data_IF_134825542713
#
_entry.id   IF_134825542713
#
_cell.length_a   1.000
_cell.length_b   1.000
_cell.length_c   1.000
_cell.angle_alpha   90.00
_cell.angle_beta   90.00
_cell.angle_gamma   90.00
#
_symmetry.space_group_name_H-M   'P 1'
#
loop_
_entity.id
_entity.type
_entity.pdbx_description
1 polymer ?
#
# COMPACT_ATOMS: atom_id res chain seq x y z
N UNK A 1 -42.05 -67.98 23.71
CA UNK A 1 -43.42 -68.06 23.37
C UNK A 1 -43.59 -67.10 22.64
N UNK A 2 -44.20 -67.24 21.49
CA UNK A 2 -45.13 -66.80 21.05
C UNK A 2 -45.31 -65.42 21.06
N UNK A 3 -46.56 -64.73 20.17
CA UNK A 3 -46.55 -64.72 18.86
C UNK A 3 -46.71 -63.46 18.07
N UNK A 4 -46.55 -62.96 17.00
CA UNK A 4 -47.42 -62.30 16.09
C UNK A 4 -47.61 -60.89 15.92
N UNK A 5 -47.45 -59.68 15.14
CA UNK A 5 -47.34 -60.31 13.45
C UNK A 5 -47.08 -58.49 12.86
N UNK A 6 -45.82 -58.60 12.00
CA UNK A 6 -45.83 -58.43 10.41
C UNK A 6 -46.46 -57.02 10.13
N UNK A 7 -46.10 -56.23 9.13
CA UNK A 7 -46.35 -55.33 8.24
C UNK A 7 -46.53 -53.93 8.65
N UNK A 8 -46.20 -53.12 7.67
CA UNK A 8 -45.11 -52.98 6.17
C UNK A 8 -46.06 -50.99 6.46
N UNK A 9 -44.64 -50.91 5.26
CA UNK A 9 -45.24 -48.82 4.22
C UNK A 9 -44.74 -48.11 5.57
N UNK A 10 -44.11 -46.77 5.21
CA UNK A 10 -43.94 -46.36 3.73
C UNK A 10 -43.38 -44.76 4.26
N UNK A 11 -42.87 -44.39 3.71
CA UNK A 11 -42.01 -42.89 3.00
C UNK A 11 -42.95 -41.26 4.10
N UNK A 12 -41.54 -40.75 4.18
CA UNK A 12 -41.66 -39.23 3.28
C UNK A 12 -43.04 -38.67 4.76
N UNK A 13 -41.53 -37.72 4.71
CA UNK A 13 -42.23 -35.82 5.20
C UNK A 13 -42.20 -35.25 6.29
N UNK A 14 -41.65 -34.21 6.12
CA UNK A 14 -41.98 -32.41 7.33
C UNK A 14 -42.35 -32.32 8.39
N UNK A 15 -41.79 -31.97 9.23
CA UNK A 15 -42.12 -30.94 10.72
C UNK A 15 -41.73 -29.92 10.41
N UNK A 16 -41.45 -28.87 9.63
CA UNK A 16 -42.86 -27.81 9.68
C UNK A 16 -42.59 -26.80 11.42
N UNK A 17 -41.69 -25.71 10.74
CA UNK A 17 -41.82 -24.67 11.33
C UNK A 17 -43.27 -24.42 12.24
N UNK A 18 -43.45 -23.75 12.98
CA UNK A 18 -44.69 -23.45 13.57
C UNK A 18 -44.36 -21.73 13.03
N UNK A 19 -45.45 -21.55 12.22
CA UNK A 19 -45.22 -19.82 11.97
C UNK A 19 -46.14 -19.21 13.13
N UNK A 20 -46.19 -18.51 14.16
CA UNK A 20 -47.53 -17.64 14.30
C UNK A 20 -48.48 -16.86 12.78
N UNK A 21 -49.11 -17.13 12.86
CA UNK A 21 -50.50 -16.59 12.05
C UNK A 21 -50.78 -15.18 13.06
N UNK A 22 -50.37 -14.23 12.00
CA UNK A 22 -51.33 -12.93 12.19
C UNK A 22 -51.84 -12.39 10.85
N UNK A 23 -53.03 -12.66 10.50
CA UNK A 23 -53.66 -12.36 9.69
C UNK A 23 -53.43 -10.71 9.30
N UNK A 24 -52.92 -10.77 8.19
CA UNK A 24 -53.04 -9.58 7.78
C UNK A 24 -54.46 -9.19 6.13
N UNK A 25 -55.38 -8.55 6.52
CA UNK A 25 -56.18 -9.12 5.51
C UNK A 25 -56.20 -8.19 3.90
N UNK A 26 -55.60 -7.40 3.62
CA UNK A 26 -54.93 -6.63 2.54
C UNK A 26 -53.73 -5.91 2.81
N UNK A 27 -53.25 -6.58 1.64
CA UNK A 27 -51.49 -6.14 0.77
C UNK A 27 -50.73 -7.63 0.60
N UNK A 28 -50.27 -6.67 -0.49
CA UNK A 28 -49.31 -8.27 -1.54
C UNK A 28 -48.29 -8.17 -0.58
N UNK A 29 -48.02 -9.12 0.09
CA UNK A 29 -46.52 -9.24 0.61
C UNK A 29 -45.42 -9.14 -0.31
N UNK A 30 -44.77 -8.27 0.05
CA UNK A 30 -43.21 -7.31 -0.50
C UNK A 30 -42.44 -8.54 -0.25
N UNK A 31 -42.01 -9.31 -1.16
CA UNK A 31 -41.07 -10.34 -0.32
C UNK A 31 -39.09 -10.38 -0.12
N UNK A 32 -39.48 -9.39 -1.20
CA UNK A 32 -38.42 -8.15 -1.40
C UNK A 32 -37.41 -8.48 -0.39
N UNK A 33 -36.68 -9.06 0.11
CA UNK A 33 -35.55 -8.59 1.09
C UNK A 33 -35.07 -7.36 1.15
N UNK A 34 -34.83 -6.11 1.99
CA UNK A 34 -34.85 -5.02 2.29
C UNK A 34 -33.31 -5.20 1.57
N UNK A 35 -32.93 -4.65 0.42
CA UNK A 35 -31.60 -4.73 0.38
C UNK A 35 -30.65 -4.22 1.43
N UNK A 36 -30.23 -4.91 2.16
CA UNK A 36 -28.98 -4.46 3.29
C UNK A 36 -27.73 -3.58 2.39
N UNK A 37 -27.85 -2.45 2.17
CA UNK A 37 -27.27 -1.31 1.67
C UNK A 37 -25.74 -1.50 1.68
N UNK A 38 -25.02 -3.05 1.34
CA UNK A 38 -23.95 -2.76 1.26
C UNK A 38 -23.52 -2.87 -0.33
N UNK A 39 -22.53 -1.83 -0.36
CA UNK A 39 -21.82 -1.85 -2.09
C UNK A 39 -21.40 -3.33 -2.47
N UNK A 40 -22.14 -3.15 -3.47
CA UNK A 40 -21.80 -4.39 -4.61
C UNK A 40 -20.48 -4.38 -4.99
N UNK A 41 -19.97 -5.53 -4.59
CA UNK A 41 -18.15 -5.55 -5.02
C UNK A 41 -18.02 -5.53 -6.64
N UNK A 42 -16.83 -4.84 -6.70
CA UNK A 42 -16.79 -4.77 -7.84
C UNK A 42 -16.26 -5.53 -8.46
N UNK A 43 -16.58 -6.11 -9.91
CA UNK A 43 -16.49 -7.64 -10.68
C UNK A 43 -15.96 -6.65 -11.96
N UNK A 44 -15.11 -6.44 -12.40
CA UNK A 44 -14.52 -5.48 -13.71
C UNK A 44 -13.61 -6.43 -14.35
N UNK A 45 -13.58 -6.45 -15.44
CA UNK A 45 -12.25 -6.53 -16.56
C UNK A 45 -11.86 -5.15 -16.97
N UNK A 46 -10.09 -5.15 -16.99
CA UNK A 46 -9.62 -4.07 -16.84
C UNK A 46 -8.66 -4.34 -18.49
N UNK A 47 -8.22 -2.66 -19.28
CA UNK A 47 -7.22 -2.89 -19.82
C UNK A 47 -6.13 -2.37 -19.05
N UNK A 48 -5.25 -2.61 -19.80
CA UNK A 48 -3.47 -3.01 -19.42
C UNK A 48 -2.54 -2.30 -19.94
N UNK A 49 -2.36 -1.44 -19.96
CA UNK A 49 -1.58 -0.27 -21.03
C UNK A 49 -0.43 0.03 -20.47
N UNK A 50 0.56 -0.93 -20.64
CA UNK A 50 1.91 -0.91 -19.53
C UNK A 50 3.54 0.03 -20.18
N UNK A 51 3.52 0.92 -19.00
CA UNK A 51 3.20 0.96 -17.93
C UNK A 51 2.47 1.57 -17.79
N UNK A 52 1.17 1.25 -16.60
CA UNK A 52 0.67 1.05 -15.58
C UNK A 52 0.44 1.14 -14.42
N UNK A 53 1.46 0.54 -13.40
CA UNK A 53 1.49 0.56 -12.24
C UNK A 53 1.89 2.05 -11.71
N UNK A 54 2.34 2.17 -10.67
CA UNK A 54 3.30 3.94 -10.10
C UNK A 54 3.01 4.67 -10.97
N UNK A 55 3.80 4.17 -12.35
CA UNK A 55 3.72 5.78 -13.27
C UNK A 55 3.29 5.05 -14.69
N UNK A 56 2.43 6.09 -15.32
CA UNK A 56 1.52 5.74 -16.81
C UNK A 56 3.28 5.89 -17.75
N UNK A 57 2.85 5.60 -19.57
CA UNK A 57 3.52 5.63 -20.35
C UNK A 57 3.56 7.52 -20.30
N UNK A 58 2.23 7.99 -20.43
CA UNK A 58 2.26 9.53 -20.56
C UNK A 58 3.05 9.83 -19.25
N UNK A 59 3.47 9.63 -18.04
CA UNK A 59 3.95 10.21 -17.09
C UNK A 59 5.49 10.14 -17.58
N UNK A 60 6.29 8.92 -17.90
CA UNK A 60 7.02 8.84 -18.29
C UNK A 60 7.70 9.29 -19.45
N UNK A 61 6.49 10.07 -20.47
CA UNK A 61 7.17 10.56 -21.65
C UNK A 61 7.17 12.24 -20.74
N UNK A 62 6.31 12.45 -20.56
CA UNK A 62 6.14 14.17 -20.12
C UNK A 62 7.27 14.84 -19.25
N UNK A 63 8.18 13.27 -18.40
CA UNK A 63 9.05 13.89 -17.60
C UNK A 63 10.45 13.58 -18.46
N UNK A 64 11.01 12.58 -19.33
CA UNK A 64 11.38 12.13 -20.38
C UNK A 64 11.76 13.62 -21.68
N UNK A 65 10.67 13.99 -21.94
CA UNK A 65 10.66 15.31 -22.79
C UNK A 65 11.30 16.53 -21.80
N UNK A 66 10.56 16.79 -20.77
CA UNK A 66 11.35 17.76 -20.40
C UNK A 66 12.86 18.21 -19.80
N UNK A 67 13.31 16.47 -19.58
CA UNK A 67 14.84 16.63 -19.30
C UNK A 67 15.40 16.78 -20.62
N UNK A 68 14.90 16.19 -21.78
CA UNK A 68 15.20 15.95 -23.05
C UNK A 68 15.68 17.52 -23.37
N UNK A 69 14.72 18.30 -23.41
CA UNK A 69 14.57 19.69 -23.87
C UNK A 69 14.91 20.54 -22.95
N UNK A 70 15.05 20.10 -21.54
CA UNK A 70 16.50 21.09 -21.14
C UNK A 70 14.99 21.86 -20.27
N UNK A 71 13.83 22.01 -20.31
CA UNK A 71 12.94 22.80 -19.75
C UNK A 71 12.42 22.06 -18.06
N UNK A 72 12.50 21.18 -18.18
CA UNK A 72 12.58 20.73 -16.58
C UNK A 72 12.55 21.52 -15.23
N UNK A 73 12.23 21.87 -14.09
CA UNK A 73 12.08 22.66 -13.12
C UNK A 73 13.52 22.32 -12.71
N UNK A 74 14.01 23.29 -11.74
CA UNK A 74 15.21 22.70 -10.91
C UNK A 74 15.04 21.41 -10.24
N UNK A 75 14.44 21.33 -9.33
CA UNK A 75 13.92 20.53 -8.58
C UNK A 75 13.89 19.21 -9.29
N UNK A 76 13.30 18.90 -10.08
CA UNK A 76 13.41 17.64 -10.92
C UNK A 76 14.74 17.04 -11.66
N UNK A 77 15.36 18.33 -11.98
CA UNK A 77 16.78 18.19 -12.51
C UNK A 77 17.46 17.43 -11.15
N UNK A 78 17.50 18.12 -10.34
CA UNK A 78 18.27 17.82 -8.75
C UNK A 78 17.79 16.27 -8.64
N UNK A 79 16.76 16.31 -8.53
CA UNK A 79 16.03 14.78 -8.03
C UNK A 79 16.25 13.64 -9.49
N UNK A 80 16.72 14.03 -10.53
CA UNK A 80 16.90 12.84 -11.84
C UNK A 80 18.96 12.66 -11.39
N UNK A 81 19.35 13.96 -10.84
CA UNK A 81 20.96 13.62 -10.37
C UNK A 81 21.32 12.83 -9.49
N UNK A 82 20.19 13.42 -7.93
CA UNK A 82 20.66 12.06 -7.40
C UNK A 82 19.84 10.64 -7.42
N UNK A 83 19.06 10.51 -8.23
CA UNK A 83 18.82 8.98 -8.80
C UNK A 83 20.20 8.86 -9.76
N UNK A 84 20.49 8.98 -10.41
CA UNK A 84 21.85 8.81 -11.26
C UNK A 84 23.03 8.32 -10.55
N UNK A 85 23.17 9.43 -8.88
CA UNK A 85 23.92 9.49 -8.46
C UNK A 85 23.58 8.47 -6.93
N UNK A 86 22.69 7.63 -6.54
CA UNK A 86 22.08 6.43 -5.80
C UNK A 86 23.37 5.39 -6.12
N UNK A 87 23.48 4.90 -4.60
CA UNK A 87 24.02 3.68 -5.32
C UNK A 87 23.78 2.62 -5.52
N UNK A 88 21.72 2.40 -5.41
CA UNK A 88 21.49 1.53 -6.04
C UNK A 88 20.98 1.57 -7.66
N UNK A 89 22.26 2.84 -8.63
CA UNK A 89 21.90 3.07 -9.76
C UNK A 89 23.10 2.77 -10.47
N UNK A 90 24.30 2.49 -9.39
CA UNK A 90 25.73 2.53 -10.07
C UNK A 90 26.16 1.06 -11.20
N UNK A 91 26.50 1.26 -12.57
CA UNK A 91 26.94 0.14 -12.65
C UNK A 91 28.37 -0.33 -13.23
N UNK A 92 28.70 -1.43 -13.35
CA UNK A 92 28.19 -2.71 -12.60
C UNK A 92 27.11 -2.93 -11.58
N UNK A 93 25.99 -3.07 -12.17
CA UNK A 93 25.44 -3.64 -10.66
C UNK A 93 25.50 -5.28 -10.25
N UNK A 94 25.40 -5.41 -9.06
CA UNK A 94 25.34 -6.72 -8.47
C UNK A 94 24.85 -7.29 -7.41
N UNK A 95 23.48 -7.66 -7.99
CA UNK A 95 22.84 -9.00 -7.49
C UNK A 95 23.05 -9.70 -6.35
N UNK A 96 22.45 -9.87 -5.26
CA UNK A 96 22.34 -11.20 -4.43
C UNK A 96 21.04 -11.57 -3.87
N UNK A 97 20.82 -12.61 -4.64
CA UNK A 97 19.86 -13.41 -4.64
C UNK A 97 19.78 -14.72 -3.45
N UNK A 98 18.95 -14.46 -2.66
CA UNK A 98 18.59 -15.48 -1.47
C UNK A 98 17.63 -16.44 -2.15
N UNK A 99 17.74 -17.49 -1.59
CA UNK A 99 16.68 -18.97 -1.92
C UNK A 99 15.61 -18.89 -0.79
N UNK A 100 15.99 -18.31 0.12
CA UNK A 100 14.56 -17.81 1.45
C UNK A 100 15.09 -16.19 1.36
N UNK A 101 14.13 -15.53 1.54
CA UNK A 101 13.77 -14.30 1.93
C UNK A 101 13.30 -14.61 3.45
N UNK A 102 13.91 -14.09 4.81
CA UNK A 102 13.40 -14.23 6.03
C UNK A 102 13.92 -13.06 7.24
N UNK A 103 12.58 -13.05 7.15
CA UNK A 103 12.08 -11.47 8.38
C UNK A 103 11.19 -12.43 9.36
N UNK A 104 11.65 -11.80 10.27
CA UNK A 104 10.65 -12.37 11.56
C UNK A 104 12.15 -13.03 12.78
N UNK A 105 11.26 -14.13 13.28
CA UNK A 105 11.81 -14.98 13.83
C UNK A 105 12.85 -16.35 12.68
N UNK A 106 13.87 -16.51 13.33
CA UNK A 106 14.96 -17.23 11.90
C UNK A 106 15.01 -18.46 12.62
N UNK A 107 14.88 -18.47 13.95
CA UNK A 107 15.02 -20.14 14.26
C UNK A 107 14.77 -21.51 13.69
N UNK A 108 15.83 -22.14 13.80
CA UNK A 108 15.72 -22.96 12.35
C UNK A 108 15.68 -23.51 11.20
N UNK A 109 15.76 -21.70 10.84
CA UNK A 109 15.62 -21.60 9.26
C UNK A 109 16.66 -20.74 8.79
N UNK A 110 17.50 -20.15 9.40
CA UNK A 110 18.70 -19.87 8.92
C UNK A 110 20.04 -20.33 9.35
N UNK A 111 20.89 -20.41 9.22
CA UNK A 111 21.98 -21.54 9.94
C UNK A 111 22.56 -20.97 11.42
N UNK A 112 22.61 -19.41 11.00
CA UNK A 112 22.81 -18.32 12.27
C UNK A 112 21.81 -17.92 13.08
N UNK A 113 20.58 -18.68 12.40
CA UNK A 113 19.26 -17.86 13.20
C UNK A 113 18.68 -16.51 12.95
N UNK A 114 19.36 -15.88 12.21
CA UNK A 114 19.07 -14.84 11.86
C UNK A 114 18.44 -14.55 10.56
N UNK A 115 17.69 -13.28 10.65
CA UNK A 115 17.01 -12.97 9.54
C UNK A 115 17.99 -12.52 8.58
N UNK A 116 17.21 -12.63 6.82
CA UNK A 116 18.21 -12.53 5.78
C UNK A 116 17.42 -11.46 4.88
N UNK A 117 16.34 -10.52 4.75
CA UNK A 117 15.32 -10.00 3.95
C UNK A 117 16.16 -8.87 3.42
N UNK A 118 17.42 -8.51 4.08
CA UNK A 118 17.82 -7.07 3.05
C UNK A 118 18.69 -7.09 2.08
N UNK A 119 19.16 -8.28 1.32
CA UNK A 119 19.49 -8.38 0.07
C UNK A 119 18.11 -7.94 -0.85
N UNK A 120 16.86 -9.03 -0.61
CA UNK A 120 15.80 -8.49 -1.24
C UNK A 120 15.36 -7.08 -1.56
N UNK A 121 15.77 -6.53 -0.08
CA UNK A 121 15.13 -5.07 0.01
C UNK A 121 16.21 -3.77 -1.40
N UNK A 122 17.43 -3.96 -0.67
CA UNK A 122 18.52 -3.17 -1.79
C UNK A 122 18.00 -3.72 -2.92
N UNK A 123 17.86 -5.43 -4.04
CA UNK A 123 18.10 -5.46 -4.75
C UNK A 123 16.59 -5.22 -5.49
N UNK A 124 15.41 -5.16 -4.92
CA UNK A 124 14.48 -4.56 -5.66
C UNK A 124 14.41 -3.10 -5.97
N UNK A 125 14.72 -2.43 -5.00
CA UNK A 125 15.19 -1.03 -4.99
C UNK A 125 15.97 -0.53 -6.24
N UNK A 126 17.08 -1.31 -6.17
CA UNK A 126 17.83 -1.39 -7.59
C UNK A 126 17.57 -1.24 -9.06
N UNK A 127 16.73 -2.56 -8.77
CA UNK A 127 16.09 -2.60 -9.86
C UNK A 127 14.31 -1.82 -10.59
N UNK A 128 14.29 -1.34 -9.10
CA UNK A 128 12.95 -0.29 -9.62
C UNK A 128 13.75 0.86 -10.49
N UNK A 129 15.10 1.74 -9.43
CA UNK A 129 15.42 2.95 -9.59
C UNK A 129 16.55 3.07 -11.07
N UNK A 130 16.65 1.43 -11.48
CA UNK A 130 17.35 1.39 -12.68
C UNK A 130 16.40 1.22 -14.17
N UNK A 131 15.10 0.66 -13.40
CA UNK A 131 13.94 0.33 -14.78
C UNK A 131 13.60 2.14 -14.60
N UNK A 132 13.64 3.17 -14.02
CA UNK A 132 13.28 4.48 -13.72
C UNK A 132 14.43 5.59 -14.73
N UNK A 133 15.22 4.92 -14.46
CA UNK A 133 16.92 5.46 -15.12
C UNK A 133 16.60 5.13 -16.54
N UNK A 134 16.19 4.02 -17.09
CA UNK A 134 16.04 3.39 -18.58
C UNK A 134 15.13 3.90 -19.25
N UNK A 135 13.51 4.17 -18.67
CA UNK A 135 12.56 5.22 -18.87
C UNK A 135 12.83 6.51 -19.17
N UNK A 136 13.40 7.24 -18.69
CA UNK A 136 14.29 8.59 -18.65
C UNK A 136 15.08 8.88 -19.52
N UNK A 137 16.33 8.34 -19.79
CA UNK A 137 17.64 8.48 -20.67
C UNK A 137 17.13 7.69 -22.00
N UNK A 138 17.02 5.90 -21.73
CA UNK A 138 16.45 5.48 -22.81
C UNK A 138 18.20 4.60 -23.04
N UNK A 139 19.42 4.59 -21.86
CA UNK A 139 20.24 3.81 -21.86
C UNK A 139 20.17 2.62 -21.02
N UNK A 140 19.98 1.58 -22.26
CA UNK A 140 19.61 -0.03 -22.05
C UNK A 140 20.77 -0.63 -21.19
N UNK A 141 22.09 0.08 -20.89
CA UNK A 141 22.45 -0.38 -19.91
C UNK A 141 21.96 -0.26 -18.18
N UNK A 142 20.96 0.24 -18.17
CA UNK A 142 20.27 0.48 -16.92
C UNK A 142 18.65 -0.50 -16.86
N UNK A 143 18.52 -1.00 -18.19
CA UNK A 143 17.01 -2.05 -18.82
C UNK A 143 18.09 -3.17 -18.29
N UNK A 144 19.17 -3.60 -18.65
CA UNK A 144 19.92 -4.89 -19.04
C UNK A 144 20.09 -5.54 -17.24
N UNK A 145 20.38 -4.01 -16.63
CA UNK A 145 21.00 -4.50 -14.75
C UNK A 145 19.53 -4.36 -14.51
N UNK A 146 18.54 -4.13 -14.65
CA UNK A 146 17.38 -4.29 -13.54
C UNK A 146 16.69 -5.63 -14.06
N UNK A 147 16.78 -6.05 -15.88
CA UNK A 147 15.87 -7.86 -15.16
C UNK A 147 17.21 -8.28 -15.18
N UNK A 148 18.13 -8.17 -15.06
CA UNK A 148 19.29 -9.10 -14.67
C UNK A 148 18.98 -9.50 -13.26
N UNK A 149 19.31 -8.33 -12.38
CA UNK A 149 18.60 -8.24 -10.74
C UNK A 149 16.66 -9.32 -10.78
N UNK A 150 16.11 -8.95 -11.71
CA UNK A 150 14.81 -9.48 -11.65
C UNK A 150 14.78 -10.82 -11.87
N UNK A 151 15.57 -11.47 -13.07
CA UNK A 151 15.80 -12.70 -13.24
C UNK A 151 16.71 -13.42 -12.28
N UNK A 152 17.20 -12.96 -12.22
CA UNK A 152 18.71 -13.62 -10.58
C UNK A 152 17.62 -13.74 -9.30
N UNK A 153 16.83 -13.29 -8.98
CA UNK A 153 15.49 -13.32 -8.00
C UNK A 153 14.61 -14.36 -8.37
N UNK A 154 14.22 -14.28 -9.45
CA UNK A 154 13.06 -15.08 -9.80
C UNK A 154 13.85 -16.57 -9.99
N UNK A 155 14.84 -16.30 -10.60
CA UNK A 155 15.92 -17.87 -10.42
C UNK A 155 16.10 -18.51 -9.09
N UNK A 156 16.61 -18.13 -8.58
CA UNK A 156 17.39 -18.10 -7.14
C UNK A 156 16.14 -18.36 -5.38
N UNK A 157 15.55 -17.54 -5.65
CA UNK A 157 14.46 -17.20 -4.51
C UNK A 157 13.30 -18.39 -4.36
N UNK A 158 12.73 -18.87 -3.94
CA UNK A 158 12.28 -19.96 -3.79
C UNK A 158 10.79 -19.22 -2.27
N UNK A 159 10.92 -19.54 -1.55
CA UNK A 159 9.98 -18.33 -0.37
C UNK A 159 10.50 -17.77 0.41
N UNK A 160 9.40 -16.90 0.67
CA UNK A 160 9.43 -15.79 2.23
C UNK A 160 8.70 -16.75 3.52
N UNK A 161 9.79 -16.85 4.23
CA UNK A 161 9.54 -17.78 5.01
C UNK A 161 10.26 -17.38 6.88
N UNK A 162 9.09 -17.44 7.74
CA UNK A 162 9.85 -17.08 9.75
C UNK A 162 8.82 -18.25 10.10
N UNK A 163 9.00 -18.07 11.51
CA UNK A 163 8.49 -18.54 12.23
C UNK A 163 7.16 -17.87 12.59
N UNK A 164 7.34 -16.69 12.80
CA UNK A 164 6.08 -15.53 12.57
C UNK A 164 5.38 -14.61 11.52
N UNK A 165 4.98 -13.33 12.14
CA UNK A 165 3.87 -12.82 11.08
C UNK A 165 5.28 -11.83 10.13
N UNK A 166 6.27 -11.48 10.58
CA UNK A 166 7.04 -10.55 9.88
C UNK A 166 7.27 -10.91 8.20
N UNK A 167 7.08 -12.18 8.22
CA UNK A 167 7.40 -12.50 7.05
C UNK A 167 6.35 -12.12 5.63
N UNK A 168 4.92 -11.35 6.21
CA UNK A 168 4.28 -11.03 5.61
C UNK A 168 4.00 -9.40 5.36
N UNK A 169 4.94 -8.73 6.39
CA UNK A 169 6.12 -7.87 6.04
C UNK A 169 7.12 -7.54 4.49
N UNK A 170 7.81 -8.75 4.63
CA UNK A 170 8.64 -9.01 3.45
C UNK A 170 7.89 -9.20 2.40
N UNK A 171 6.65 -10.10 2.12
CA UNK A 171 5.99 -9.77 1.58
C UNK A 171 5.35 -8.86 0.76
N UNK A 172 4.59 -7.84 1.54
CA UNK A 172 4.39 -6.62 0.77
C UNK A 172 5.00 -5.36 1.01
N UNK A 173 6.09 -5.51 0.94
CA UNK A 173 7.24 -4.14 0.86
C UNK A 173 8.04 -4.63 -0.31
N UNK A 174 8.36 -5.86 -0.39
CA UNK A 174 9.30 -6.17 -1.38
C UNK A 174 8.92 -6.73 -2.70
N UNK A 175 7.79 -7.28 -2.10
CA UNK A 175 6.64 -7.59 -3.96
C UNK A 175 6.08 -6.35 -4.39
N UNK A 176 5.80 -5.62 -3.52
CA UNK A 176 5.59 -3.83 -4.32
C UNK A 176 6.59 -3.72 -4.98
N UNK A 177 8.17 -3.76 -4.45
CA UNK A 177 8.72 -2.79 -5.18
C UNK A 177 9.47 -3.19 -5.78
N UNK A 178 9.54 -4.92 -6.23
CA UNK A 178 9.96 -5.58 -7.15
C UNK A 178 8.75 -5.93 -8.39
N UNK A 179 7.19 -5.87 -8.03
CA UNK A 179 6.40 -5.92 -8.64
C UNK A 179 6.33 -4.24 -9.95
N UNK A 180 6.66 -3.32 -9.12
CA UNK A 180 6.49 -1.98 -10.01
C UNK A 180 7.69 -2.03 -11.36
N UNK A 181 8.93 -2.44 -10.71
CA UNK A 181 9.80 -2.60 -11.70
C UNK A 181 9.97 -3.53 -12.89
N UNK A 182 9.19 -4.93 -12.27
CA UNK A 182 8.92 -5.36 -13.47
C UNK A 182 8.00 -5.03 -14.34
N UNK A 183 7.19 -3.95 -13.75
CA UNK A 183 6.02 -3.28 -14.52
C UNK A 183 6.52 -2.55 -14.95
N UNK A 184 7.40 -1.67 -15.03
CA UNK A 184 8.14 -0.80 -16.49
C UNK A 184 9.01 -1.42 -17.29
N UNK A 185 9.77 -2.57 -16.57
CA UNK A 185 10.64 -3.14 -17.35
C UNK A 185 10.10 -4.50 -18.60
N UNK A 186 8.70 -4.89 -18.25
CA UNK A 186 7.91 -5.86 -19.76
C UNK A 186 7.82 -4.96 -20.85
N UNK A 187 8.09 -3.58 -20.75
CA UNK A 187 8.39 -2.85 -21.54
C UNK A 187 9.25 -2.74 -22.66
N UNK A 188 10.57 -3.24 -22.17
CA UNK A 188 11.92 -3.33 -22.80
C UNK A 188 12.03 -5.04 -23.71
N UNK A 189 11.88 -4.13 -25.09
CA UNK A 189 11.90 -5.36 -25.65
C UNK A 189 13.48 -6.70 -25.64
N UNK A 190 14.44 -6.43 -24.66
CA UNK A 190 15.71 -6.98 -24.34
C UNK A 190 15.37 -8.10 -23.16
N UNK A 191 14.45 -7.72 -22.59
CA UNK A 191 13.60 -8.66 -21.54
C UNK A 191 13.39 -9.64 -22.29
N UNK A 192 13.72 -11.11 -22.22
CA UNK A 192 13.52 -12.33 -22.95
C UNK A 192 11.81 -12.80 -22.45
N UNK A 193 10.87 -12.59 -23.58
CA UNK A 193 9.64 -13.07 -23.04
C UNK A 193 9.65 -14.41 -21.87
N UNK A 194 10.23 -15.69 -21.98
CA UNK A 194 10.38 -16.73 -21.77
C UNK A 194 10.77 -16.33 -20.01
N UNK A 195 11.63 -15.41 -19.91
CA UNK A 195 12.14 -14.99 -18.33
C UNK A 195 11.15 -14.22 -18.20
N UNK A 196 10.46 -13.33 -18.71
CA UNK A 196 9.31 -12.40 -18.64
C UNK A 196 8.09 -13.28 -17.36
N UNK A 197 7.79 -14.53 -18.13
CA UNK A 197 6.90 -15.27 -18.09
C UNK A 197 7.07 -16.12 -16.33
N UNK A 198 8.85 -15.81 -16.35
CA UNK A 198 8.72 -17.17 -14.98
C UNK A 198 8.82 -16.00 -14.01
N UNK A 199 9.33 -15.00 -14.21
CA UNK A 199 9.47 -13.59 -13.67
C UNK A 199 7.67 -13.43 -12.82
N UNK A 200 6.83 -13.43 -13.64
CA UNK A 200 5.51 -13.51 -13.20
C UNK A 200 4.76 -14.30 -12.91
N UNK A 201 5.56 -15.53 -12.52
CA UNK A 201 4.92 -17.11 -11.88
C UNK A 201 5.50 -17.11 -10.38
N UNK A 202 6.67 -16.79 -10.64
CA UNK A 202 7.49 -16.65 -9.08
C UNK A 202 6.67 -15.21 -8.49
N UNK A 203 6.64 -14.25 -8.89
CA UNK A 203 6.60 -13.03 -8.07
C UNK A 203 4.61 -13.35 -7.56
N UNK A 204 3.90 -13.85 -8.17
CA UNK A 204 2.48 -14.91 -8.01
C UNK A 204 2.83 -15.95 -6.75
N UNK A 205 3.52 -16.97 -7.28
CA UNK A 205 3.57 -17.59 -6.19
C UNK A 205 4.36 -17.68 -4.75
N UNK A 206 5.53 -16.68 -5.13
CA UNK A 206 6.36 -15.72 -3.81
C UNK A 206 6.02 -14.92 -2.81
N UNK A 207 5.18 -14.16 -3.41
CA UNK A 207 5.16 -12.97 -3.12
C UNK A 207 3.22 -12.68 -2.69
N UNK A 208 2.37 -12.61 -4.01
CA UNK A 208 0.94 -12.91 -3.94
C UNK A 208 0.84 -13.83 -3.35
N UNK A 209 0.93 -14.88 -3.12
CA UNK A 209 0.52 -15.99 -2.75
C UNK A 209 0.19 -15.81 -1.01
N UNK A 210 1.33 -15.10 -0.22
CA UNK A 210 1.44 -14.71 1.11
C UNK A 210 0.98 -13.39 0.95
N UNK A 211 0.69 -12.32 0.52
CA UNK A 211 0.04 -11.10 0.47
C UNK A 211 -1.68 -11.92 0.60
N UNK A 212 -1.91 -12.41 -0.50
CA UNK A 212 -3.74 -13.18 -0.24
C UNK A 212 -4.33 -13.73 1.37
N UNK A 213 -2.73 -14.69 1.35
CA UNK A 213 -3.03 -14.81 2.92
C UNK A 213 -2.87 -14.30 3.83
N UNK A 214 -2.21 -13.04 3.96
CA UNK A 214 -2.04 -12.28 5.01
C UNK A 214 -3.62 -11.00 4.71
N UNK A 215 -3.93 -10.98 3.78
CA UNK A 215 -5.14 -9.89 3.44
C UNK A 215 -6.58 -10.57 3.71
N UNK A 216 -6.56 -12.22 3.63
CA UNK A 216 -7.50 -13.11 3.86
C UNK A 216 -7.07 -13.30 6.02
N UNK A 217 -6.55 -13.96 6.41
CA UNK A 217 -6.79 -14.71 7.58
C UNK A 217 -5.39 -13.49 8.64
N UNK A 218 -4.70 -12.83 8.25
CA UNK A 218 -4.17 -11.63 9.04
C UNK A 218 -3.23 -12.43 10.11
N UNK A 219 -2.32 -13.03 8.85
CA UNK A 219 -1.12 -14.13 8.95
C UNK A 219 -1.24 -15.36 8.47
N UNK A 220 -2.00 -16.53 8.97
CA UNK A 220 -2.41 -18.00 8.86
C UNK A 220 -3.79 -18.66 8.97
N UNK A 221 -3.95 -19.06 8.35
CA UNK A 221 -5.07 -19.84 8.76
C UNK A 221 -5.58 -20.53 9.98
N UNK A 222 -4.37 -21.01 10.65
CA UNK A 222 -4.73 -21.33 11.76
C UNK A 222 -4.57 -19.89 12.65
N UNK A 223 -4.49 -18.96 12.55
CA UNK A 223 -3.73 -17.68 13.03
C UNK A 223 -5.14 -17.44 14.56
N UNK A 224 -5.10 -17.31 15.05
CA UNK A 224 -6.18 -16.73 16.43
C UNK A 224 -6.04 -15.46 16.73
N UNK A 225 -5.60 -14.63 15.72
CA UNK A 225 -5.39 -13.22 15.52
C UNK A 225 -6.74 -13.00 15.64
N UNK A 226 -7.66 -11.65 15.47
CA UNK A 226 -8.77 -11.54 14.86
C UNK A 226 -8.32 -10.29 13.92
N UNK A 227 -9.27 -9.66 12.90
CA UNK A 227 -8.76 -9.24 11.67
C UNK A 227 -8.24 -7.72 11.92
N UNK A 228 -8.33 -6.93 13.13
CA UNK A 228 -7.75 -5.92 13.74
C UNK A 228 -6.35 -5.67 14.63
N UNK A 229 -5.97 -7.48 14.66
CA UNK A 229 -4.42 -7.17 15.09
C UNK A 229 -3.45 -6.91 14.67
N UNK A 230 -3.14 -6.82 12.97
CA UNK A 230 -2.34 -5.84 12.98
C UNK A 230 -2.53 -4.48 12.73
N UNK A 231 -1.81 -3.64 12.52
CA UNK A 231 -1.84 -2.12 12.50
C UNK A 231 -1.76 -2.18 10.83
N UNK A 232 -2.83 -0.99 10.58
CA UNK A 232 -2.96 -0.21 8.96
C UNK A 232 -1.52 -0.97 8.20
N UNK A 233 -0.54 -0.54 8.79
CA UNK A 233 0.44 -0.55 7.65
C UNK A 233 0.79 -2.05 7.21
N UNK A 234 0.25 -3.20 7.58
CA UNK A 234 0.79 -4.33 7.80
C UNK A 234 -0.30 -4.91 6.49
N UNK A 235 -1.45 -3.90 6.49
CA UNK A 235 -2.66 -4.00 5.59
C UNK A 235 -2.48 -3.76 4.05
N UNK A 236 -1.79 -2.39 4.49
CA UNK A 236 -1.32 -1.36 3.27
C UNK A 236 -0.21 -2.11 2.41
N UNK A 237 0.58 -2.15 2.98
CA UNK A 237 2.50 -2.71 2.15
C UNK A 237 1.15 -3.90 1.19
N UNK A 238 1.08 -4.89 2.20
CA UNK A 238 0.16 -6.06 1.21
C UNK A 238 -0.78 -6.21 0.13
N UNK A 239 -0.98 -4.59 0.63
CA UNK A 239 -2.24 -4.69 -0.80
C UNK A 239 -1.41 -3.41 -1.90
N UNK A 240 -0.24 -2.82 -1.76
CA UNK A 240 0.39 -2.60 -2.39
C UNK A 240 0.92 -3.47 -3.49
N UNK A 241 1.53 -4.47 -2.80
CA UNK A 241 1.88 -5.45 -3.75
C UNK A 241 1.01 -6.61 -4.25
N UNK A 242 0.17 -6.81 -3.43
CA UNK A 242 -1.11 -7.71 -4.19
C UNK A 242 -1.77 -6.84 -5.60
N UNK A 243 -1.64 -5.70 -5.35
CA UNK A 243 -2.40 -4.68 -6.34
C UNK A 243 -1.39 -4.46 -7.87
N UNK A 244 0.03 -4.19 -7.37
CA UNK A 244 0.96 -4.07 -8.47
C UNK A 244 1.21 -5.11 -9.30
N UNK A 245 0.88 -7.03 -8.62
CA UNK A 245 1.06 -8.22 -8.81
C UNK A 245 0.23 -8.15 -9.81
N UNK A 246 -1.39 -8.33 -9.54
CA UNK A 246 -2.10 -8.02 -10.24
C UNK A 246 -2.18 -7.15 -11.79
N UNK A 247 -1.58 -6.48 -11.22
CA UNK A 247 -1.37 -5.51 -12.67
C UNK A 247 -0.40 -5.83 -13.27
N UNK A 248 0.82 -5.85 -12.55
CA UNK A 248 2.08 -6.89 -13.73
C UNK A 248 1.62 -7.87 -14.72
N UNK A 249 0.48 -8.86 -13.77
CA UNK A 249 0.24 -10.27 -14.48
C UNK A 249 -1.32 -10.30 -15.05
N UNK A 250 -1.85 -8.61 -15.60
CA UNK A 250 -3.31 -8.88 -15.91
C UNK A 250 -4.31 -9.77 -15.07
N UNK A 251 -4.33 -9.19 -14.07
CA UNK A 251 -4.92 -10.27 -13.14
C UNK A 251 -5.76 -9.28 -12.84
N UNK A 252 -7.31 -9.72 -13.77
CA UNK A 252 -8.52 -8.83 -12.62
C UNK A 252 -8.84 -9.08 -11.78
N UNK A 253 -9.01 -10.44 -11.18
CA UNK A 253 -9.66 -10.68 -9.90
C UNK A 253 -8.62 -10.40 -8.82
N UNK A 254 -7.24 -10.19 -9.10
CA UNK A 254 -5.89 -10.06 -7.73
C UNK A 254 -6.60 -8.08 -7.62
N UNK A 255 -7.00 -7.45 -8.90
CA UNK A 255 -7.02 -6.16 -9.26
C UNK A 255 -8.48 -5.87 -8.30
N UNK A 256 -9.26 -6.64 -8.45
CA UNK A 256 -10.82 -6.28 -8.20
C UNK A 256 -10.91 -6.28 -6.73
N UNK A 257 -10.16 -7.68 -6.37
CA UNK A 257 -9.58 -7.56 -4.57
C UNK A 257 -9.32 -6.87 -4.05
N UNK A 258 -8.13 -6.32 -4.52
CA UNK A 258 -7.60 -4.99 -4.02
C UNK A 258 -8.46 -3.83 -3.69
N UNK A 259 -9.50 -3.42 -4.80
CA UNK A 259 -10.54 -2.46 -5.24
C UNK A 259 -11.34 -2.83 -4.03
N UNK A 260 -12.07 -3.83 -3.75
CA UNK A 260 -12.84 -3.95 -2.61
C UNK A 260 -12.46 -3.90 -1.21
N UNK A 261 -10.89 -4.61 -0.99
CA UNK A 261 -10.33 -4.86 -0.14
C UNK A 261 -10.38 -3.22 1.03
N UNK A 262 -9.79 -2.03 -0.46
CA UNK A 262 -9.85 -1.13 -0.03
C UNK A 262 -10.76 0.03 0.68
N UNK A 263 -11.52 -0.51 -0.05
CA UNK A 263 -13.04 0.15 0.19
C UNK A 263 -13.88 -0.57 1.30
N UNK A 264 -13.66 -2.02 1.44
CA UNK A 264 -14.65 -2.18 2.39
C UNK A 264 -14.23 -3.96 3.13
N UNK A 265 -12.57 -4.23 2.73
CA UNK A 265 -12.09 -4.86 3.54
C UNK A 265 -12.37 -4.67 4.80
N UNK A 266 -12.08 -5.93 6.10
CA UNK A 266 -12.34 -5.89 6.94
C UNK A 266 -11.07 -5.77 7.94
N UNK A 267 -9.91 -5.53 7.74
CA UNK A 267 -8.63 -5.50 8.29
C UNK A 267 -8.12 -3.99 8.32
N UNK A 268 -7.53 -3.14 9.06
CA UNK A 268 -6.89 -2.21 9.60
C UNK A 268 -6.57 -1.28 8.02
N UNK A 269 -5.95 -1.86 6.92
CA UNK A 269 -6.08 -1.07 5.62
C UNK A 269 -7.16 -0.36 5.00
N UNK A 270 -8.34 -1.20 4.97
CA UNK A 270 -9.30 -0.82 4.22
C UNK A 270 -9.85 0.58 5.07
N UNK A 271 -10.33 1.84 3.85
CA UNK A 271 -10.05 3.32 4.60
C UNK A 271 -11.22 3.41 5.25
N UNK A 272 -12.19 2.52 5.37
CA UNK A 272 -13.29 2.57 6.60
C UNK A 272 -12.45 2.34 8.33
N UNK A 273 -11.18 1.72 7.97
CA UNK A 273 -10.90 1.05 9.62
C UNK A 273 -9.70 2.28 9.65
N UNK A 274 -9.19 2.40 8.54
CA UNK A 274 -7.61 3.40 8.21
C UNK A 274 -8.12 4.79 9.31
N UNK A 275 -8.91 5.53 9.14
CA UNK A 275 -9.60 6.40 9.59
C UNK A 275 -10.32 6.26 10.42
N UNK A 276 -9.84 6.85 11.69
CA UNK A 276 -10.69 6.60 13.35
C UNK A 276 -11.01 7.96 13.70
N UNK A 277 -10.76 9.21 13.04
CA UNK A 277 -11.65 10.39 13.48
C UNK A 277 -11.29 11.42 12.65
N UNK A 278 -12.44 12.00 12.55
CA UNK A 278 -12.65 13.03 11.34
C UNK A 278 -12.72 14.68 12.21
N UNK A 279 -12.64 15.81 12.20
CA UNK A 279 -12.05 16.96 13.09
C UNK A 279 -12.06 18.22 11.77
N UNK A 280 -12.43 19.40 12.38
CA UNK A 280 -12.01 20.84 11.63
C UNK A 280 -10.76 20.86 12.25
N UNK A 281 -9.73 21.10 11.29
CA UNK A 281 -8.56 21.84 11.20
C UNK A 281 -8.11 22.99 12.68
N UNK A 282 -7.75 22.48 14.11
CA UNK A 282 -7.59 23.13 15.21
C UNK A 282 -6.71 24.39 14.74
N UNK A 283 -5.89 24.89 13.78
CA UNK A 283 -5.70 25.73 12.94
C UNK A 283 -6.70 27.03 12.16
N UNK A 284 -7.75 26.61 12.45
CA UNK A 284 -8.61 27.26 11.48
C UNK A 284 -8.82 27.80 9.98
N UNK A 285 -8.10 26.80 9.33
CA UNK A 285 -8.22 26.83 8.39
C UNK A 285 -9.20 26.94 7.45
N UNK A 286 -10.43 26.18 8.21
CA UNK A 286 -12.33 25.60 7.13
C UNK A 286 -11.83 24.12 6.99
N UNK A 287 -10.55 23.51 6.63
CA UNK A 287 -10.53 22.42 6.09
C UNK A 287 -10.83 21.11 7.37
N UNK A 288 -11.24 20.09 6.87
CA UNK A 288 -11.18 18.97 7.68
C UNK A 288 -9.88 17.69 7.74
N UNK A 289 -9.65 17.29 8.60
CA UNK A 289 -8.55 16.61 8.82
C UNK A 289 -9.06 15.23 9.45
N UNK A 290 -8.08 14.49 9.20
CA UNK A 290 -8.81 13.20 9.43
C UNK A 290 -7.66 12.26 10.11
N UNK A 291 -7.77 11.80 11.41
CA UNK A 291 -6.73 11.37 12.27
C UNK A 291 -6.63 9.60 11.35
N UNK A 292 -5.52 9.20 11.46
CA UNK A 292 -5.46 7.95 10.77
C UNK A 292 -5.07 7.07 12.16
N UNK A 293 -5.50 5.25 11.66
CA UNK A 293 -5.21 3.92 12.71
C UNK A 293 -4.13 4.18 13.67
N UNK A 294 -2.92 4.43 13.01
CA UNK A 294 -1.46 4.47 13.75
C UNK A 294 -0.98 5.88 14.55
N UNK A 295 -1.92 6.94 14.29
CA UNK A 295 -1.89 8.34 15.46
C UNK A 295 -1.51 8.20 16.55
N UNK A 296 -1.82 7.46 17.48
CA UNK A 296 -1.30 7.29 18.86
C UNK A 296 -0.65 6.29 19.12
N UNK A 297 0.25 5.29 18.04
CA UNK A 297 1.34 4.19 18.39
C UNK A 297 2.61 5.18 18.62
N UNK A 298 2.63 5.69 17.46
CA UNK A 298 4.18 6.53 17.25
C UNK A 298 4.11 7.38 15.41
N UNK A 299 5.03 8.22 15.79
CA UNK A 299 4.72 8.95 14.27
C UNK A 299 5.18 8.93 13.22
N UNK A 300 6.67 7.58 13.46
CA UNK A 300 6.64 6.69 11.91
C UNK A 300 5.81 6.31 11.45
N UNK A 301 5.35 5.18 11.76
CA UNK A 301 4.07 4.44 11.66
C UNK A 301 3.14 5.34 10.97
N UNK A 302 2.78 6.03 11.75
CA UNK A 302 1.66 7.24 11.50
C UNK A 302 1.95 7.66 9.94
N UNK A 303 3.18 8.53 10.00
CA UNK A 303 3.90 8.68 8.78
C UNK A 303 3.74 8.17 7.80
N UNK A 304 4.01 6.22 7.91
CA UNK A 304 4.40 4.90 6.71
C UNK A 304 2.75 4.56 6.80
N UNK A 305 1.86 4.99 6.95
CA UNK A 305 0.71 4.44 6.35
C UNK A 305 -0.02 5.53 5.45
N UNK A 306 0.13 7.12 5.92
CA UNK A 306 0.14 7.97 5.05
C UNK A 306 0.63 7.67 3.47
N UNK A 307 2.36 7.53 3.66
CA UNK A 307 3.23 7.03 2.18
C UNK A 307 2.57 6.29 2.07
N UNK A 308 2.24 4.47 2.25
CA UNK A 308 2.10 3.63 1.41
C UNK A 308 0.86 3.74 0.97
N UNK A 309 -0.56 4.73 1.90
CA UNK A 309 -1.71 4.69 1.64
C UNK A 309 -1.46 5.63 0.11
N UNK A 310 -0.79 6.19 0.17
CA UNK A 310 -0.15 7.61 -1.00
C UNK A 310 0.22 6.54 -2.58
N UNK A 311 1.15 5.62 -2.06
CA UNK A 311 1.61 4.85 -3.35
C UNK A 311 0.48 3.88 -3.74
N UNK A 312 -0.46 3.19 -2.79
CA UNK A 312 -1.79 2.62 -3.21
C UNK A 312 -2.39 3.40 -4.35
N UNK A 313 -3.10 4.62 -3.68
CA UNK A 313 -3.86 5.50 -4.33
C UNK A 313 -3.33 5.79 -5.65
N UNK A 314 -2.15 5.84 -5.69
CA UNK A 314 -1.06 6.48 -7.13
C UNK A 314 -1.29 5.51 -7.80
N UNK A 315 -0.98 4.02 -7.69
CA UNK A 315 -0.97 3.34 -8.50
C UNK A 315 -2.56 3.10 -9.19
N UNK A 316 -3.62 3.00 -8.38
CA UNK A 316 -5.23 2.59 -8.48
C UNK A 316 -5.38 3.71 -9.56
N UNK A 317 -4.91 5.24 -9.32
CA UNK A 317 -5.37 5.65 -9.85
C UNK A 317 -4.87 6.03 -11.52
N UNK A 318 -3.25 5.93 -11.31
CA UNK A 318 -2.73 5.63 -12.90
C UNK A 318 -3.41 4.61 -13.66
N UNK A 319 -3.64 3.43 -13.05
CA UNK A 319 -4.71 2.37 -13.68
C UNK A 319 -6.01 3.15 -13.78
N UNK A 320 -6.76 3.82 -13.64
CA UNK A 320 -7.90 4.08 -13.66
C UNK A 320 -7.99 5.29 -14.71
N UNK A 321 -6.86 5.72 -15.14
CA UNK A 321 -6.49 6.96 -16.53
C UNK A 321 -7.01 5.73 -17.59
N UNK A 322 -7.36 4.56 -17.64
CA UNK A 322 -6.60 3.20 -18.54
C UNK A 322 -8.44 2.94 -18.12
N UNK A 323 -9.10 2.49 -17.61
CA UNK A 323 -10.14 2.32 -16.86
C UNK A 323 -11.21 3.02 -16.19
N UNK A 324 -11.57 4.28 -17.00
CA UNK A 324 -12.25 5.17 -15.98
C UNK A 324 -14.06 4.60 -15.77
N UNK A 325 -13.90 3.74 -16.43
CA UNK A 325 -15.62 2.46 -16.73
C UNK A 325 -15.54 2.42 -15.17
N UNK A 326 -14.48 1.99 -13.99
CA UNK A 326 -14.60 1.81 -12.66
C UNK A 326 -13.95 2.62 -11.60
N UNK A 327 -14.42 3.80 -11.72
CA UNK A 327 -14.59 4.86 -11.01
C UNK A 327 -14.07 4.61 -9.39
N UNK A 328 -14.33 3.51 -8.69
CA UNK A 328 -13.77 2.61 -7.60
C UNK A 328 -12.30 2.40 -7.41
N UNK A 329 -11.83 2.86 -8.65
CA UNK A 329 -10.02 2.75 -8.98
C UNK A 329 -9.51 4.18 -8.57
N UNK A 330 -10.26 5.24 -8.54
CA UNK A 330 -9.94 6.62 -7.75
C UNK A 330 -9.99 6.50 -6.46
N UNK A 331 -8.92 5.90 -5.78
CA UNK A 331 -8.54 5.49 -4.19
C UNK A 331 -8.76 6.71 -3.86
N UNK A 332 -8.02 8.21 -4.44
CA UNK A 332 -7.85 9.44 -3.72
C UNK A 332 -9.21 10.42 -3.34
N UNK A 333 -10.88 9.55 -3.79
CA UNK A 333 -11.76 10.22 -4.22
C UNK A 333 -12.34 9.43 -2.84
N UNK A 334 -11.65 8.20 -2.33
CA UNK A 334 -12.68 7.38 -1.55
C UNK A 334 -13.15 8.00 -0.41
N UNK A 335 -14.04 7.84 0.31
CA UNK A 335 -14.68 8.15 1.83
C UNK A 335 -14.63 9.86 1.39
N UNK A 336 -15.03 10.63 0.54
CA UNK A 336 -14.65 11.98 0.44
C UNK A 336 -13.59 12.51 0.83
N UNK A 337 -12.85 12.35 0.40
CA UNK A 337 -11.10 12.55 0.24
C UNK A 337 -10.22 12.38 1.28
N UNK A 338 -11.19 11.20 2.12
CA UNK A 338 -10.31 11.17 3.71
C UNK A 338 -9.31 10.56 3.35
N UNK A 339 -8.18 10.44 2.34
CA UNK A 339 -6.51 9.63 2.02
C UNK A 339 -6.42 11.78 2.07
N UNK A 340 -6.50 12.59 1.75
CA UNK A 340 -6.40 14.03 1.89
C UNK A 340 -6.09 14.43 3.16
N UNK A 341 -7.08 14.39 3.64
CA UNK A 341 -7.84 14.68 5.25
C UNK A 341 -6.62 13.95 6.61
N UNK A 342 -6.62 12.85 5.47
CA UNK A 342 -5.42 11.99 6.64
C UNK A 342 -4.02 12.54 6.25
N UNK A 343 -3.95 12.68 5.29
CA UNK A 343 -1.89 13.15 4.87
C UNK A 343 -2.11 14.45 5.54
N UNK A 344 -3.42 15.64 5.20
CA UNK A 344 -3.28 16.89 6.29
C UNK A 344 -3.43 16.84 7.56
N UNK A 345 -3.85 16.20 8.22
CA UNK A 345 -3.71 15.46 9.76
C UNK A 345 -2.15 15.40 10.14
N UNK A 346 -1.94 14.13 9.25
CA UNK A 346 -0.25 13.72 9.86
C UNK A 346 1.17 14.63 9.50
N UNK A 347 0.40 15.42 8.33
CA UNK A 347 1.89 16.56 7.94
C UNK A 347 1.75 17.94 9.17
N UNK A 348 -0.02 18.38 9.72
CA UNK A 348 -0.21 19.17 10.81
C UNK A 348 1.09 18.76 11.66
N UNK A 349 0.60 17.83 12.12
CA UNK A 349 1.39 17.13 13.56
C UNK A 349 2.86 16.94 13.41
N UNK A 350 3.04 16.55 11.86
CA UNK A 350 4.65 15.99 11.81
C UNK A 350 6.02 17.47 11.40
N UNK A 351 5.20 18.36 10.98
CA UNK A 351 5.83 19.35 10.03
C UNK A 351 6.38 20.57 11.21
N UNK A 352 7.53 20.70 10.84
CA UNK A 352 8.30 22.09 11.78
C UNK A 352 8.36 23.22 10.43
N UNK A 353 7.91 24.43 11.28
CA UNK A 353 8.55 25.43 10.49
C UNK A 353 9.53 26.01 9.44
N UNK A 354 10.80 25.38 10.08
CA UNK A 354 12.33 25.30 9.50
C UNK A 354 12.33 25.56 8.17
N UNK A 355 13.08 25.62 7.47
CA UNK A 355 13.44 25.78 5.76
C UNK A 355 13.99 24.45 5.70
N UNK A 356 14.78 24.01 6.19
CA UNK A 356 15.50 22.62 6.07
C UNK A 356 14.84 21.31 5.23
N UNK A 357 15.28 20.87 4.37
CA UNK A 357 14.95 19.42 3.89
C UNK A 357 14.73 18.34 4.41
N UNK A 358 15.50 18.42 5.98
CA UNK A 358 15.36 17.09 6.40
C UNK A 358 14.50 17.33 7.53
N UNK A 359 13.67 18.22 7.57
CA UNK A 359 12.65 18.70 8.79
C UNK A 359 12.76 18.66 10.18
N UNK A 360 14.27 19.42 10.65
CA UNK A 360 14.48 19.25 11.63
C UNK A 360 14.70 20.44 12.81
N UNK A 361 14.77 21.58 11.83
CA UNK A 361 14.68 22.96 12.20
C UNK A 361 13.61 23.61 12.31
N UNK A 362 13.42 24.74 13.34
CA UNK A 362 11.66 25.60 13.65
C UNK A 362 11.15 24.42 14.32
N UNK A 363 10.14 25.41 14.59
CA UNK A 363 9.08 24.93 16.22
C UNK A 363 8.33 23.62 15.13
N UNK A 364 7.65 23.28 15.95
CA UNK A 364 6.33 22.22 15.32
C UNK A 364 4.82 23.10 15.29
N UNK A 365 4.46 22.86 14.13
CA UNK A 365 2.92 23.78 14.18
C UNK A 365 1.91 23.36 14.78
N UNK A 366 2.05 22.59 15.56
CA UNK A 366 0.96 22.44 16.54
C UNK A 366 1.63 21.38 17.49
N UNK A 367 1.58 21.57 18.92
CA UNK A 367 1.44 20.80 20.25
C UNK A 367 0.46 19.46 20.24
N UNK A 368 0.98 18.96 20.76
CA UNK A 368 0.40 17.67 21.32
C UNK A 368 -0.94 17.56 21.99
N UNK A 369 -1.04 18.74 23.18
CA UNK A 369 -2.10 18.91 23.64
C UNK A 369 -3.34 19.42 22.75
N UNK A 370 -2.53 19.84 21.86
CA UNK A 370 -3.95 21.42 20.71
C UNK A 370 -4.28 19.70 19.32
N UNK A 371 -3.55 18.69 19.35
CA UNK A 371 -3.96 17.85 18.17
C UNK A 371 -5.71 17.44 18.54
N UNK A 372 -6.36 17.26 17.63
CA UNK A 372 -8.01 16.47 17.99
C UNK A 372 -7.48 15.01 17.66
N UNK A 373 -8.04 14.40 18.67
CA UNK A 373 -7.97 12.86 18.81
C UNK A 373 -8.71 12.05 19.05
N UNK A 374 -9.64 11.60 18.68
CA UNK A 374 -11.23 10.45 18.91
C UNK A 374 -10.05 8.98 19.44
N UNK A 375 -10.49 9.10 20.58
CA UNK A 375 -10.24 7.90 21.35
C UNK A 375 -10.12 6.26 20.89
N UNK A 376 -9.11 6.18 20.33
CA UNK A 376 -8.84 4.71 19.55
C UNK A 376 -8.15 3.53 20.44
N UNK A 377 -9.29 2.86 20.45
CA UNK A 377 -9.16 1.33 21.24
C UNK A 377 -8.88 -0.06 19.97
N UNK A 378 -7.28 0.08 20.12
CA UNK A 378 -6.60 -1.23 19.54
C UNK A 378 -6.66 -2.63 20.33
N UNK A 379 -7.46 -3.62 19.36
CA UNK A 379 -7.48 -4.69 19.89
C UNK A 379 -8.18 -5.20 21.75
N UNK A 380 -9.07 -3.74 22.20
CA UNK A 380 -9.09 -4.24 23.38
C UNK A 380 -10.68 -5.04 23.55
N UNK A 381 -10.76 -5.78 24.67
CA UNK A 381 -11.78 -7.34 24.33
C UNK A 381 -11.88 -7.61 22.79
N UNK A 382 -10.72 -8.18 22.45
CA UNK A 382 -10.72 -8.59 20.83
C UNK A 382 -11.10 -9.87 21.27
N UNK A 383 -11.53 -10.78 19.81
CA UNK A 383 -11.16 -11.84 20.08
C UNK A 383 -10.03 -13.17 19.69
N UNK A 384 -9.03 -12.40 19.83
CA UNK A 384 -7.41 -12.90 19.87
C UNK A 384 -7.53 -13.96 20.90
N UNK A 385 -6.49 -15.03 20.70
CA UNK A 385 -6.81 -15.74 22.08
C UNK A 385 -5.84 -15.45 23.05
N UNK A 386 -5.00 -14.38 22.91
CA UNK A 386 -3.88 -13.63 23.84
C UNK A 386 -4.17 -12.55 23.98
N UNK A 387 -5.09 -12.17 24.39
CA UNK A 387 -5.45 -10.85 25.63
C UNK A 387 -4.62 -9.72 25.34
N UNK A 388 -3.31 -9.80 25.39
CA UNK A 388 -2.16 -9.12 26.20
C UNK A 388 -1.55 -8.07 25.30
N UNK A 389 -2.12 -8.00 23.96
CA UNK A 389 -1.61 -7.00 23.00
C UNK A 389 -2.96 -5.92 22.86
N UNK A 390 -3.33 -5.58 23.30
CA UNK A 390 -4.54 -4.31 23.45
C UNK A 390 -3.99 -2.96 24.21
N UNK A 391 -4.07 -2.01 23.45
CA UNK A 391 -3.49 -0.59 24.09
C UNK A 391 -5.23 0.02 23.78
N UNK A 392 -5.03 1.43 24.60
CA UNK A 392 -6.44 2.68 24.41
C UNK A 392 -5.46 3.83 23.96
N UNK A 393 -5.26 4.51 23.13
CA UNK A 393 -5.02 5.68 22.88
C UNK A 393 -5.95 6.90 23.26
N UNK A 394 -5.66 7.85 23.86
CA UNK A 394 -6.39 8.73 24.24
C UNK A 394 -5.67 10.03 23.56
N UNK A 395 -4.83 10.01 23.07
CA UNK A 395 -4.16 11.15 22.34
C UNK A 395 -3.43 10.50 21.39
N UNK A 396 -2.90 11.86 20.32
CA UNK A 396 -1.54 11.39 19.21
C UNK A 396 -0.83 10.98 20.17
N UNK A 397 0.37 10.13 19.54
CA UNK A 397 1.57 9.57 20.02
C UNK A 397 2.63 11.12 20.66
N UNK A 398 3.56 10.46 21.56
CA UNK A 398 4.60 11.84 22.04
C UNK A 398 5.33 11.91 20.86
N UNK A 399 6.59 13.07 20.92
CA UNK A 399 7.68 13.64 20.50
C UNK A 399 8.41 12.23 19.81
N UNK A 400 8.68 11.29 20.41
CA UNK A 400 9.59 10.24 20.31
C UNK A 400 9.57 9.68 19.10
N UNK A 401 10.78 10.24 18.11
CA UNK A 401 10.65 9.69 16.20
C UNK A 401 9.66 10.77 15.52
N UNK A 402 8.94 11.68 16.05
CA UNK A 402 7.92 12.73 15.48
C UNK A 402 8.74 13.66 14.42
N UNK A 403 8.17 13.50 13.13
CA UNK A 403 8.60 14.30 12.46
C UNK A 403 9.81 13.93 11.32
N UNK A 404 10.22 12.71 11.59
CA UNK A 404 11.59 12.31 10.73
C UNK A 404 10.82 11.94 9.34
N UNK A 405 11.63 12.26 8.67
CA UNK A 405 11.19 12.76 7.13
C UNK A 405 11.31 11.37 6.12
N UNK A 406 9.69 11.19 5.22
CA UNK A 406 9.67 10.10 4.50
C UNK A 406 8.96 10.58 3.23
N UNK A 407 9.31 10.01 2.13
CA UNK A 407 8.58 10.63 0.57
C UNK A 407 7.44 9.79 0.96
N UNK A 408 6.39 10.65 -0.20
CA UNK A 408 5.27 10.23 -0.39
C UNK A 408 3.91 11.70 -0.54
N UNK A 409 4.60 13.17 0.02
CA UNK A 409 4.23 14.10 0.04
C UNK A 409 3.81 14.81 -1.45
N UNK A 410 4.74 14.43 -1.99
CA UNK A 410 4.92 14.55 -3.47
C UNK A 410 3.63 14.42 -4.13
N UNK A 411 3.00 13.35 -3.94
CA UNK A 411 1.61 12.36 -4.41
C UNK A 411 0.39 12.94 -3.91
N UNK A 412 0.53 13.07 -2.49
CA UNK A 412 -0.56 13.61 -2.03
C UNK A 412 -0.71 14.93 -2.53
N UNK A 413 0.36 15.85 -3.03
CA UNK A 413 0.08 17.66 -3.08
C UNK A 413 -0.40 17.55 -4.52
N UNK A 414 0.29 16.74 -5.44
CA UNK A 414 0.24 17.21 -6.80
C UNK A 414 -1.02 16.39 -7.08
N UNK A 415 -1.84 15.37 -6.82
CA UNK A 415 -3.25 14.73 -6.95
C UNK A 415 -3.84 15.38 -6.73
N UNK A 416 -4.33 16.24 -5.54
CA UNK A 416 -5.27 16.95 -5.17
C UNK A 416 -5.03 18.40 -6.12
N UNK A 417 -4.09 18.93 -5.96
CA UNK A 417 -3.74 20.31 -6.34
C UNK A 417 -3.78 20.40 -8.07
N UNK A 418 -2.57 19.42 -8.47
CA UNK A 418 -2.84 19.72 -10.15
C UNK A 418 -3.32 18.30 -10.68
N UNK A 419 -3.48 17.49 -10.32
CA UNK A 419 -4.20 16.54 -11.48
C UNK A 419 -6.14 16.92 -10.92
N UNK A 420 -5.93 16.52 -9.93
CA UNK A 420 -8.25 17.07 -9.51
C UNK A 420 -8.35 19.04 -9.39
N UNK A 421 -6.90 19.66 -9.08
CA UNK A 421 -7.41 20.83 -9.39
C UNK A 421 -8.72 21.47 -8.56
N UNK A 422 -8.35 20.54 -7.05
CA UNK A 422 -9.12 20.92 -5.94
C UNK A 422 -8.39 22.43 -5.61
N UNK A 423 -8.87 23.33 -4.56
CA UNK A 423 -8.23 24.75 -4.71
C UNK A 423 -7.73 24.83 -3.12
N UNK A 424 -8.21 23.72 -2.40
CA UNK A 424 -8.10 23.67 -0.80
C UNK A 424 -7.87 22.40 -0.27
N UNK A 425 -7.39 22.22 0.49
CA UNK A 425 -7.46 20.80 1.34
C UNK A 425 -6.02 20.30 1.66
N UNK A 426 -4.98 20.88 1.05
CA UNK A 426 -3.85 20.41 1.26
C UNK A 426 -2.45 21.11 1.38
N UNK A 427 -2.96 22.46 2.18
CA UNK A 427 -2.43 23.16 3.26
C UNK A 427 -0.86 22.50 3.38
N UNK A 428 -1.20 21.42 4.76
CA UNK A 428 0.15 21.07 5.04
C UNK A 428 0.69 19.81 4.54
N UNK A 429 0.44 19.01 3.80
CA UNK A 429 1.01 18.44 2.65
C UNK A 429 1.12 19.07 1.07
N UNK A 430 1.43 20.52 1.08
CA UNK A 430 2.16 20.92 -0.08
C UNK A 430 3.17 21.70 0.70
N UNK A 431 3.44 22.07 2.16
CA UNK A 431 4.60 22.59 2.90
C UNK A 431 5.68 21.50 2.58
N UNK A 432 4.64 20.13 3.41
CA UNK A 432 6.10 18.89 3.58
C UNK A 432 6.21 18.64 2.21
N UNK A 433 5.86 18.97 0.81
CA UNK A 433 6.67 18.55 -0.30
C UNK A 433 7.58 19.31 -0.29
N UNK A 434 6.81 20.75 -0.87
CA UNK A 434 7.91 21.91 -0.45
C UNK A 434 8.95 21.75 0.07
N UNK A 435 8.85 21.85 1.18
CA UNK A 435 10.01 21.34 2.21
C UNK A 435 10.94 20.40 1.45
N UNK A 436 9.98 19.35 1.54
CA UNK A 436 11.42 17.49 1.11
C UNK A 436 12.14 17.77 -0.10
N UNK A 437 11.56 18.87 -1.54
CA UNK A 437 12.05 18.86 -2.25
C UNK A 437 13.86 19.45 -2.61
N UNK A 438 14.27 18.38 -3.16
CA UNK A 438 13.87 17.59 -3.82
C UNK A 438 13.71 16.14 -2.93
N UNK A 439 12.36 15.67 -2.75
CA UNK A 439 11.82 14.11 -2.45
C UNK A 439 12.97 13.22 -2.31
N UNK A 440 13.73 12.77 -3.28
CA UNK A 440 14.48 11.96 -3.21
C UNK A 440 13.62 10.64 -2.89
N UNK A 441 14.45 9.03 -2.96
CA UNK A 441 14.14 8.07 -2.29
C UNK A 441 14.76 7.13 -1.84
N UNK A 442 14.66 5.70 -1.99
CA UNK A 442 15.18 4.62 -1.67
C UNK A 442 16.57 5.28 -1.47
N UNK A 443 17.51 5.00 -0.86
CA UNK A 443 18.94 5.21 -0.46
C UNK A 443 19.63 6.65 -0.33
N UNK A 444 18.56 7.23 -0.47
CA UNK A 444 18.80 8.62 0.08
C UNK A 444 18.96 8.57 1.68
N UNK A 445 19.86 9.70 2.22
CA UNK A 445 20.47 8.87 3.66
C UNK A 445 19.46 9.99 4.67
N UNK A 446 18.88 10.27 4.37
CA UNK A 446 17.62 11.16 5.20
C UNK A 446 16.95 10.24 5.85
N UNK A 447 16.36 9.44 5.03
CA UNK A 447 15.73 8.31 5.26
C UNK A 447 15.80 6.78 6.27
N UNK A 448 17.56 6.75 6.40
CA UNK A 448 18.27 5.95 7.14
C UNK A 448 18.33 4.54 5.94
N UNK A 449 19.02 3.91 6.60
CA UNK A 449 19.08 2.12 6.11
C UNK A 449 18.56 1.26 6.41
N UNK A 450 17.73 1.32 7.53
CA UNK A 450 17.08 -0.22 8.06
C UNK A 450 15.75 -0.10 7.00
N UNK A 451 14.73 -1.16 7.03
CA UNK A 451 13.65 -2.05 6.48
C UNK A 451 13.39 -0.79 6.55
N UNK A 452 12.33 0.65 7.13
CA UNK A 452 11.69 1.73 7.03
C UNK A 452 12.05 2.43 5.59
N UNK A 453 12.89 3.08 5.56
CA UNK A 453 13.71 3.29 4.36
C UNK A 453 13.35 3.15 2.75
N UNK A 454 12.51 1.36 2.90
CA UNK A 454 12.41 0.72 1.77
C UNK A 454 11.06 0.68 1.91
N UNK A 455 9.81 0.62 2.40
CA UNK A 455 8.80 0.45 2.53
C UNK A 455 7.70 1.13 1.37
N UNK A 456 9.06 2.21 1.37
CA UNK A 456 7.89 2.96 -0.37
C UNK A 456 8.79 3.49 -1.08
N UNK A 457 8.29 3.84 -2.40
CA UNK A 457 9.07 3.90 -3.48
C UNK A 457 9.93 5.05 -3.39
N UNK A 458 9.49 6.51 -3.34
CA UNK A 458 9.96 7.74 -3.69
C UNK A 458 9.86 8.46 -5.20
N UNK A 459 10.90 9.46 -5.25
CA UNK A 459 11.13 9.87 -6.39
C UNK A 459 9.50 10.44 -6.75
N UNK A 460 9.34 10.98 -6.03
CA UNK A 460 7.73 12.00 -6.70
C UNK A 460 8.39 13.22 -7.51
N UNK A 461 9.22 13.72 -6.70
CA UNK A 461 9.49 15.37 -7.09
C UNK A 461 9.93 14.94 -8.83
N UNK A 462 10.67 14.15 -8.89
CA UNK A 462 10.97 13.65 -10.35
C UNK A 462 9.61 13.63 -11.33
N UNK A 463 9.16 12.70 -10.49
CA UNK A 463 8.06 12.07 -11.76
C UNK A 463 6.69 12.76 -11.66
N UNK A 464 6.43 13.40 -10.65
CA UNK A 464 4.97 14.29 -10.75
C UNK A 464 5.22 15.93 -10.63
N UNK A 465 6.26 15.99 -10.17
CA UNK A 465 6.15 17.86 -9.84
C UNK A 465 5.92 18.72 -11.23
N UNK A 466 5.13 19.66 -10.81
CA UNK A 466 4.90 20.29 -12.03
C UNK A 466 4.56 22.36 -11.10
N UNK A 467 5.13 22.96 -11.93
CA UNK A 467 5.05 24.61 -11.29
C UNK A 467 3.30 24.97 -11.82
#
# INVERSE_FOLDING_TARGET
MNKKSIKLLGLALLLAVQTSCRENEFGVVDLTMPEEGGKVPVEAKYTYTHPCGMYNGEDFARVKTMLDDGTAPQAVKDEFTALKNNRFTQLPYASNPQTLIVRGDATGITADGKENYAPAMYDAAAAYQMAMLWKLTGDEKYADASVKVLNDWATTCKEIKSNDANQMLAAGCQGYTFANAAEIMQTYSGWAPTDLAHFKDWIVTVFASKNKQFLTYHWSKESTSCIFHYWSNWDLVNLCSYMAIGILTENDEMVNYAVNYFHTGGGNGSIVNLIQGTFTDPLKTGETICQNQESGRDQGHAMMSVAVTANLCQMAYSFYKYNPAVPELDFFAANDNAVMKMGEYTALFNLRGGADNVNSTGAWLITADKMPFDEYKYCIDCACKDKNHGAIHTSVADDAGRGTPRPGWEILYNHYAKVKGISSGYTYAEKFAEKLRPEGGTGDTRYGSNSGAFDQLGWGTLMMYRK
#
